data_IF_493961514328
#
_entry.id   IF_493961514328
#
_cell.length_a   1.000
_cell.length_b   1.000
_cell.length_c   1.000
_cell.angle_alpha   90.00
_cell.angle_beta   90.00
_cell.angle_gamma   90.00
#
_symmetry.space_group_name_H-M   'P 1'
#
loop_
_entity.id
_entity.type
_entity.pdbx_description
1 polymer ?
#
# COMPACT_ATOMS: atom_id res chain seq x y z
N UNK A 1 7.14 -34.44 -18.19
CA UNK A 1 8.04 -33.63 -18.14
C UNK A 1 7.01 -33.22 -16.57
N UNK A 2 6.71 -33.35 -15.12
CA UNK A 2 6.19 -32.35 -14.36
C UNK A 2 5.93 -31.37 -14.63
N UNK A 3 4.66 -30.75 -14.21
CA UNK A 3 4.18 -29.58 -14.70
C UNK A 3 4.84 -28.37 -13.72
N UNK A 4 5.67 -27.40 -13.47
CA UNK A 4 5.97 -26.78 -12.87
C UNK A 4 4.70 -26.02 -12.44
N UNK A 5 4.55 -26.18 -10.66
CA UNK A 5 3.40 -25.01 -10.15
C UNK A 5 3.88 -24.00 -9.39
N UNK A 6 3.02 -22.88 -9.63
CA UNK A 6 3.35 -21.85 -9.27
C UNK A 6 3.69 -21.95 -7.70
N UNK A 7 4.45 -21.30 -6.62
CA UNK A 7 4.72 -21.21 -5.20
C UNK A 7 3.36 -20.64 -4.58
N UNK A 8 2.48 -21.04 -3.82
CA UNK A 8 1.25 -20.62 -3.16
C UNK A 8 1.54 -19.37 -2.39
N UNK A 9 0.69 -18.33 -2.83
CA UNK A 9 1.18 -17.12 -2.17
C UNK A 9 2.67 -16.23 -2.45
N UNK A 10 3.22 -16.76 -3.22
CA UNK A 10 4.55 -15.68 -3.97
C UNK A 10 4.25 -15.47 -5.80
N UNK A 11 3.35 -13.99 -5.65
CA UNK A 11 2.79 -14.01 -6.96
C UNK A 11 4.07 -13.22 -8.03
N UNK A 12 4.05 -13.74 -9.28
CA UNK A 12 4.82 -13.57 -10.33
C UNK A 12 3.77 -13.25 -11.16
N UNK A 13 4.00 -11.35 -11.84
CA UNK A 13 3.55 -11.23 -12.30
C UNK A 13 3.81 -11.11 -14.08
N UNK A 14 2.91 -11.35 -15.12
CA UNK A 14 3.27 -10.84 -16.26
C UNK A 14 3.82 -9.61 -16.93
N UNK A 15 4.78 -9.68 -17.86
CA UNK A 15 5.31 -8.34 -18.21
C UNK A 15 4.38 -6.97 -18.24
N UNK A 16 2.90 -7.19 -18.43
CA UNK A 16 1.94 -6.42 -18.73
C UNK A 16 1.15 -6.30 -17.39
N UNK A 17 1.37 -6.43 -16.49
CA UNK A 17 0.49 -6.78 -15.01
C UNK A 17 2.24 -6.13 -14.51
N UNK A 18 3.18 -6.59 -14.45
CA UNK A 18 3.83 -5.79 -14.01
C UNK A 18 4.79 -4.43 -14.08
N UNK A 19 3.72 -3.85 -15.51
CA UNK A 19 3.94 -2.55 -15.73
C UNK A 19 2.65 -1.93 -14.77
N UNK A 20 1.70 -2.37 -14.43
CA UNK A 20 0.57 -1.84 -13.88
C UNK A 20 1.02 -1.63 -12.23
N UNK A 21 1.84 -2.60 -11.92
CA UNK A 21 2.55 -2.56 -10.39
C UNK A 21 3.59 -1.98 -10.45
N UNK A 22 4.31 -1.88 -11.39
CA UNK A 22 5.42 -0.40 -11.70
C UNK A 22 5.20 1.03 -11.13
N UNK A 23 4.10 0.77 -12.13
CA UNK A 23 3.12 2.35 -12.48
C UNK A 23 2.79 2.39 -10.62
N UNK A 24 2.31 1.68 -10.10
CA UNK A 24 1.42 2.12 -8.46
C UNK A 24 2.67 2.21 -7.59
N UNK A 25 3.80 1.92 -7.67
CA UNK A 25 4.97 1.73 -6.71
C UNK A 25 5.86 3.27 -7.04
N UNK A 26 6.08 3.59 -8.62
CA UNK A 26 6.36 5.04 -8.99
C UNK A 26 5.66 6.17 -8.39
N UNK A 27 4.23 6.14 -8.76
CA UNK A 27 3.13 7.04 -8.33
C UNK A 27 3.20 7.03 -6.85
N UNK A 28 3.28 6.02 -5.88
CA UNK A 28 3.45 6.03 -4.63
C UNK A 28 4.45 7.22 -4.03
N UNK A 29 5.74 6.82 -4.75
CA UNK A 29 7.07 7.29 -4.81
C UNK A 29 7.29 8.66 -4.69
N UNK A 30 6.54 9.14 -6.16
CA UNK A 30 6.37 10.51 -6.57
C UNK A 30 5.85 11.38 -5.24
N UNK A 31 4.30 10.94 -5.40
CA UNK A 31 3.56 11.69 -4.18
C UNK A 31 4.41 11.84 -2.86
N UNK A 32 4.76 10.72 -2.31
CA UNK A 32 5.39 10.95 -1.08
C UNK A 32 6.70 11.74 -1.28
N UNK A 33 7.53 11.25 -1.67
CA UNK A 33 8.84 12.23 -2.01
C UNK A 33 7.85 13.97 -2.15
N UNK A 34 6.73 14.33 -2.51
CA UNK A 34 6.04 15.48 -3.37
C UNK A 34 5.99 16.16 -1.64
N UNK A 35 5.50 15.20 -0.46
CA UNK A 35 5.18 16.08 0.30
C UNK A 35 6.30 15.90 1.26
N UNK A 36 7.72 15.43 1.26
CA UNK A 36 8.78 15.93 1.90
C UNK A 36 9.25 14.48 2.44
N UNK A 37 8.81 13.48 2.80
CA UNK A 37 9.21 12.27 2.70
C UNK A 37 10.33 11.50 2.31
N UNK A 38 11.50 11.15 2.91
CA UNK A 38 12.86 10.39 2.25
C UNK A 38 12.29 9.68 2.55
N UNK A 39 13.14 8.42 1.18
CA UNK A 39 12.78 7.31 0.82
C UNK A 39 13.54 6.78 1.79
N UNK A 40 13.92 5.59 2.46
CA UNK A 40 14.92 4.60 2.96
C UNK A 40 14.34 3.04 3.05
N UNK A 41 15.31 2.68 3.03
CA UNK A 41 15.36 0.84 2.67
C UNK A 41 15.95 0.36 3.54
N UNK A 42 15.77 -0.86 4.22
CA UNK A 42 15.93 -1.58 5.59
C UNK A 42 16.54 -2.77 5.02
N UNK A 43 17.52 -3.54 5.50
CA UNK A 43 17.49 -5.06 5.89
C UNK A 43 16.49 -5.35 5.53
N UNK A 44 16.26 -6.75 4.85
CA UNK A 44 15.27 -7.67 5.00
C UNK A 44 15.36 -8.84 5.81
N UNK A 45 16.10 -8.97 6.04
CA UNK A 45 16.79 -9.99 7.45
C UNK A 45 17.23 -9.70 8.84
N UNK A 46 16.65 -9.86 9.56
CA UNK A 46 16.51 -9.46 11.33
C UNK A 46 16.44 -10.79 12.38
N UNK A 47 17.04 -10.12 13.13
CA UNK A 47 17.38 -11.18 14.12
C UNK A 47 16.16 -11.16 14.65
N UNK A 48 15.38 -13.14 14.44
CA UNK A 48 14.24 -13.20 15.17
C UNK A 48 13.80 -13.05 16.29
N UNK A 49 14.53 -12.72 17.59
CA UNK A 49 14.50 -12.52 18.86
C UNK A 49 13.52 -11.06 18.77
N UNK A 50 14.47 -10.29 17.60
CA UNK A 50 13.54 -8.94 17.29
C UNK A 50 12.54 -8.69 16.53
N UNK A 51 12.22 -9.68 15.56
CA UNK A 51 11.13 -10.19 14.72
C UNK A 51 10.17 -10.38 15.91
N UNK A 52 9.82 -11.19 16.75
CA UNK A 52 9.13 -12.21 17.34
C UNK A 52 7.83 -11.14 18.08
N UNK A 53 8.97 -10.49 19.09
CA UNK A 53 8.53 -9.12 20.15
C UNK A 53 7.96 -10.55 20.95
N UNK A 54 6.69 -9.97 21.65
CA UNK A 54 5.53 -10.80 22.69
C UNK A 54 4.32 -10.49 21.49
N UNK A 55 4.41 -10.51 19.99
CA UNK A 55 3.29 -10.33 19.60
C UNK A 55 2.58 -12.06 19.27
N UNK A 56 1.69 -11.93 18.62
CA UNK A 56 1.23 -13.22 17.82
C UNK A 56 1.45 -13.16 16.41
N UNK A 57 2.27 -12.20 15.72
CA UNK A 57 3.18 -12.49 14.95
C UNK A 57 4.37 -12.91 14.59
N UNK A 58 5.02 -13.51 15.72
CA UNK A 58 5.89 -14.49 15.83
C UNK A 58 5.82 -16.24 15.09
N UNK A 59 3.99 -16.01 14.93
CA UNK A 59 4.55 -17.62 14.25
C UNK A 59 4.30 -17.37 12.87
N UNK A 60 4.20 -15.92 12.40
CA UNK A 60 4.13 -16.03 10.93
C UNK A 60 5.71 -15.66 10.34
N UNK A 61 6.76 -15.25 11.09
CA UNK A 61 8.11 -15.25 10.97
C UNK A 61 8.59 -16.42 9.69
N UNK A 62 9.02 -16.52 8.47
CA UNK A 62 9.73 -17.18 7.62
C UNK A 62 11.34 -16.74 8.74
N UNK A 63 11.98 -18.25 9.17
CA UNK A 63 13.34 -18.09 9.65
C UNK A 63 13.91 -18.76 8.54
N UNK A 64 15.18 -18.18 8.40
CA UNK A 64 16.12 -18.64 7.17
C UNK A 64 17.62 -19.23 7.99
N UNK A 65 18.67 -20.31 7.32
CA UNK A 65 19.21 -20.63 7.27
C UNK A 65 20.08 -20.91 6.50
N UNK A 66 21.45 -21.04 6.57
CA UNK A 66 22.09 -21.61 5.42
C UNK A 66 21.94 -23.28 5.19
N UNK A 67 21.96 -23.17 4.01
CA UNK A 67 21.68 -24.75 3.71
C UNK A 67 22.83 -26.08 4.07
N UNK A 68 24.07 -25.55 4.19
CA UNK A 68 25.12 -26.14 5.00
C UNK A 68 25.63 -25.85 5.88
N UNK A 69 24.74 -25.80 7.24
CA UNK A 69 25.19 -24.75 8.43
C UNK A 69 26.07 -26.28 9.07
N UNK A 70 26.71 -25.86 9.41
CA UNK A 70 27.60 -26.99 10.60
C UNK A 70 27.12 -27.10 11.57
N UNK A 71 26.88 -28.43 12.31
CA UNK A 71 25.80 -28.93 13.32
C UNK A 71 26.43 -27.63 14.43
N UNK A 72 27.33 -26.99 14.87
CA UNK A 72 28.02 -26.02 15.65
C UNK A 72 27.54 -24.83 15.13
N UNK A 73 26.98 -24.26 13.81
CA UNK A 73 25.90 -23.40 14.20
C UNK A 73 24.99 -22.90 15.11
N UNK A 74 24.58 -23.87 15.88
CA UNK A 74 23.40 -23.89 17.35
C UNK A 74 24.17 -22.60 18.12
N UNK A 75 24.95 -21.68 17.74
CA UNK A 75 25.15 -20.47 18.60
C UNK A 75 25.17 -19.45 17.76
N UNK A 76 24.79 -19.08 16.76
CA UNK A 76 24.52 -18.05 15.37
C UNK A 76 23.36 -17.79 15.84
N UNK A 77 22.83 -16.20 16.04
CA UNK A 77 21.86 -15.70 15.97
C UNK A 77 20.38 -16.30 15.30
N UNK A 78 19.38 -16.47 14.98
CA UNK A 78 18.46 -16.89 14.05
C UNK A 78 17.85 -16.09 13.49
N UNK A 79 17.83 -16.15 12.39
CA UNK A 79 17.48 -14.93 10.83
C UNK A 79 16.55 -15.02 10.70
N UNK A 80 15.46 -14.23 10.73
CA UNK A 80 14.12 -14.12 9.51
C UNK A 80 14.17 -13.11 9.00
N UNK A 81 13.20 -13.11 7.85
CA UNK A 81 12.64 -12.42 7.11
C UNK A 81 11.56 -11.32 7.74
N UNK A 82 12.16 -10.13 7.82
CA UNK A 82 10.67 -9.28 8.09
C UNK A 82 9.41 -9.27 7.44
N UNK A 83 8.57 -9.13 8.56
CA UNK A 83 6.66 -9.77 8.21
C UNK A 83 6.47 -8.23 7.78
N UNK A 84 7.13 -7.54 8.38
CA UNK A 84 6.19 -5.58 8.44
C UNK A 84 7.83 -4.55 8.19
N UNK A 85 7.23 -3.85 8.21
CA UNK A 85 8.31 -2.24 7.70
C UNK A 85 9.07 -2.14 9.47
N UNK A 86 7.65 -1.88 9.95
CA UNK A 86 7.80 -1.51 11.31
C UNK A 86 9.07 -1.39 11.97
N UNK A 87 8.83 -2.85 12.25
CA UNK A 87 10.01 -3.29 13.16
C UNK A 87 11.26 -3.01 12.53
N UNK A 88 11.86 -3.15 11.55
CA UNK A 88 12.99 -2.89 10.74
C UNK A 88 13.03 -0.95 11.11
N UNK A 89 12.28 -0.73 10.86
CA UNK A 89 12.51 0.77 10.97
C UNK A 89 12.76 1.78 12.27
N UNK A 90 11.83 0.81 13.64
CA UNK A 90 12.30 1.01 15.13
C UNK A 90 13.99 0.88 14.97
N UNK A 91 14.47 -0.33 14.71
CA UNK A 91 15.99 -0.76 15.08
C UNK A 91 16.48 0.34 13.98
N UNK A 92 16.05 0.75 12.89
CA UNK A 92 17.12 1.70 11.91
C UNK A 92 17.20 3.00 12.57
N UNK A 93 15.86 3.72 13.40
CA UNK A 93 15.72 5.02 14.18
C UNK A 93 16.34 4.96 15.60
N UNK A 94 16.73 3.47 16.04
CA UNK A 94 17.42 3.55 17.37
C UNK A 94 19.27 3.17 17.27
N UNK A 95 19.44 2.68 15.93
CA UNK A 95 20.70 2.56 15.10
C UNK A 95 21.24 4.42 14.94
N UNK A 96 20.36 5.27 14.20
CA UNK A 96 20.82 5.97 13.39
C UNK A 96 20.40 7.52 14.45
N UNK A 97 19.60 7.27 15.41
CA UNK A 97 18.78 8.16 15.89
C UNK A 97 19.96 9.61 16.40
N UNK A 98 21.48 9.63 16.61
CA UNK A 98 21.83 10.96 16.43
C UNK A 98 22.73 11.36 15.03
N UNK A 99 21.93 10.85 13.98
CA UNK A 99 22.29 11.27 12.54
C UNK A 99 21.18 11.69 11.91
N UNK A 100 19.83 11.48 12.30
CA UNK A 100 18.64 11.59 12.23
C UNK A 100 17.94 13.26 12.67
N UNK A 101 17.66 14.19 11.59
CA UNK A 101 16.42 15.23 12.11
C UNK A 101 15.25 14.86 12.58
N UNK A 102 14.82 14.94 13.35
CA UNK A 102 13.29 15.22 13.95
C UNK A 102 12.56 16.30 14.18
N UNK A 103 11.18 16.30 13.64
CA UNK A 103 10.48 14.90 13.24
C UNK A 103 11.25 14.71 12.36
N UNK A 104 11.39 12.87 12.16
CA UNK A 104 11.94 12.47 11.01
C UNK A 104 10.97 12.03 10.01
N UNK A 105 10.66 12.41 8.91
CA UNK A 105 9.91 11.56 7.66
C UNK A 105 10.21 10.83 6.79
N UNK A 106 9.89 9.99 6.99
CA UNK A 106 10.44 8.60 6.15
C UNK A 106 9.20 7.92 4.90
N UNK A 107 9.59 7.58 3.81
CA UNK A 107 8.54 6.37 3.30
C UNK A 107 9.81 4.99 3.12
N UNK A 108 9.26 4.18 3.20
CA UNK A 108 9.62 2.96 2.35
C UNK A 108 8.76 2.13 1.43
N UNK A 109 9.22 1.66 0.39
CA UNK A 109 8.47 0.74 -0.26
C UNK A 109 9.35 -0.90 -1.00
N UNK A 110 8.88 -1.62 0.13
CA UNK A 110 9.76 -2.67 0.21
C UNK A 110 9.00 -4.13 0.05
N UNK A 111 9.39 -5.36 0.04
CA UNK A 111 8.69 -6.32 0.02
C UNK A 111 9.21 -6.93 1.48
N UNK A 112 7.66 -7.43 2.18
CA UNK A 112 7.58 -8.40 3.32
C UNK A 112 7.33 -9.61 2.93
N UNK A 113 7.32 -10.69 4.27
CA UNK A 113 7.17 -11.61 3.99
C UNK A 113 6.35 -12.68 5.09
N UNK A 114 4.99 -12.85 4.58
CA UNK A 114 4.29 -13.18 6.00
C UNK A 114 3.70 -14.77 6.11
N UNK A 115 3.91 -15.85 6.96
CA UNK A 115 3.84 -17.55 6.45
C UNK A 115 2.17 -17.27 6.55
N UNK A 116 1.26 -16.81 6.62
CA UNK A 116 0.03 -16.47 7.08
C UNK A 116 -0.82 -17.74 5.59
N UNK A 117 -1.88 -18.24 6.27
CA UNK A 117 -2.43 -19.07 5.00
C UNK A 117 -2.74 -17.88 3.53
N UNK A 118 -2.45 -17.63 2.95
CA UNK A 118 -2.70 -17.12 0.97
C UNK A 118 -4.30 -17.59 0.91
N UNK A 119 -4.77 -16.22 0.90
CA UNK A 119 -6.33 -16.06 0.51
C UNK A 119 -6.17 -15.14 -0.73
N UNK A 120 -6.99 -14.37 -1.67
CA UNK A 120 -7.24 -13.53 -2.86
C UNK A 120 -6.91 -12.28 -1.93
N UNK A 121 -5.86 -11.37 -2.64
CA UNK A 121 -5.35 -10.52 -1.97
C UNK A 121 -4.50 -10.57 -0.99
N UNK A 122 -4.18 -11.48 -0.22
CA UNK A 122 -3.50 -12.06 0.88
C UNK A 122 -2.23 -12.97 0.45
N UNK A 123 -0.92 -12.23 0.19
CA UNK A 123 0.47 -13.01 -0.24
C UNK A 123 1.69 -13.73 0.83
N UNK A 124 1.94 -13.91 0.55
CA UNK A 124 3.04 -14.69 1.84
C UNK A 124 4.29 -14.17 1.20
N UNK A 125 4.59 -13.46 0.17
CA UNK A 125 5.72 -11.92 -0.20
C UNK A 125 4.69 -11.25 -0.71
N UNK A 126 5.07 -9.74 -0.33
CA UNK A 126 4.10 -8.49 -1.00
C UNK A 126 4.90 -7.48 -0.98
N UNK A 127 4.79 -6.25 -1.73
CA UNK A 127 5.00 -5.17 -1.25
C UNK A 127 4.24 -4.23 -0.07
N UNK A 128 4.46 -3.38 0.60
CA UNK A 128 4.34 -2.40 1.36
C UNK A 128 4.87 -1.68 0.91
N UNK A 129 3.85 0.16 1.24
CA UNK A 129 4.50 0.82 1.13
C UNK A 129 3.63 1.78 2.42
N UNK A 130 4.89 2.18 3.01
CA UNK A 130 4.64 2.43 4.52
C UNK A 130 5.38 4.13 4.59
N UNK A 131 4.32 5.37 5.06
CA UNK A 131 4.84 6.73 5.53
C UNK A 131 4.98 6.43 6.97
N UNK A 132 5.94 7.44 7.44
CA UNK A 132 6.00 7.77 9.17
C UNK A 132 6.79 8.62 9.25
N UNK A 133 5.73 9.65 10.47
CA UNK A 133 6.77 10.48 10.85
C UNK A 133 6.92 10.34 12.34
N UNK A 134 8.12 10.52 12.61
CA UNK A 134 8.84 9.96 13.87
C UNK A 134 9.29 11.46 14.85
N UNK A 135 8.69 11.89 16.07
CA UNK A 135 9.41 12.53 16.85
C UNK A 135 10.26 12.46 17.59
N UNK A 136 10.93 12.99 18.53
CA UNK A 136 11.57 13.00 20.10
C UNK A 136 11.22 13.50 20.68
N UNK A 137 10.58 12.63 22.12
CA UNK A 137 10.16 13.27 22.70
C UNK A 137 8.53 13.40 22.89
N UNK A 138 8.17 13.91 21.93
CA UNK A 138 7.09 14.53 21.46
C UNK A 138 6.66 14.77 19.83
N UNK A 139 5.22 14.43 19.51
CA UNK A 139 5.01 14.30 18.11
C UNK A 139 3.45 15.34 17.96
N UNK A 140 3.68 16.43 17.27
CA UNK A 140 2.48 17.81 17.35
C UNK A 140 1.34 16.53 16.47
N UNK A 141 0.60 16.71 17.44
CA UNK A 141 -1.23 16.09 16.82
C UNK A 141 -1.23 16.36 15.41
N UNK A 142 -1.03 17.65 14.62
CA UNK A 142 -1.57 17.92 13.41
C UNK A 142 -0.96 16.89 12.12
N UNK A 143 0.02 16.13 12.62
CA UNK A 143 0.69 15.55 11.80
C UNK A 143 -0.02 14.17 11.51
N UNK A 144 -0.96 13.78 12.84
CA UNK A 144 -1.79 12.89 12.86
C UNK A 144 -3.10 12.68 10.93
N UNK A 145 -3.18 14.62 10.65
CA UNK A 145 -3.53 14.71 9.87
C UNK A 145 -3.12 14.66 8.34
N UNK A 146 -1.92 15.23 8.21
CA UNK A 146 -0.92 15.20 7.74
C UNK A 146 -0.49 13.78 7.43
N UNK A 147 0.04 12.99 7.70
CA UNK A 147 0.09 11.42 6.99
C UNK A 147 -1.31 10.75 6.70
N UNK A 148 -2.65 11.08 7.01
CA UNK A 148 -3.60 10.87 6.01
C UNK A 148 -4.14 11.80 5.50
N UNK A 149 -4.06 12.89 5.00
CA UNK A 149 -4.08 13.59 3.71
C UNK A 149 -3.21 12.89 2.51
N UNK A 150 -1.36 13.09 3.28
CA UNK A 150 -0.59 12.42 2.18
C UNK A 150 -1.20 11.17 1.41
N UNK A 151 -1.86 9.93 2.15
CA UNK A 151 -1.72 8.42 2.04
C UNK A 151 -3.20 8.60 0.98
N UNK A 152 -4.03 9.61 1.47
CA UNK A 152 -5.55 9.86 0.41
C UNK A 152 -4.97 10.41 -0.63
N UNK A 153 -4.47 11.40 -0.75
CA UNK A 153 -3.85 11.76 -2.21
C UNK A 153 -3.30 11.42 -2.72
N UNK A 154 -2.07 10.11 -2.31
CA UNK A 154 -1.66 9.37 -2.96
C UNK A 154 -2.45 8.15 -3.75
N UNK A 155 -3.17 7.49 -2.72
CA UNK A 155 -4.73 6.76 -3.30
C UNK A 155 -5.39 7.80 -4.45
N UNK A 156 -5.45 8.56 -4.48
CA UNK A 156 -6.29 9.33 -5.51
C UNK A 156 -5.62 9.33 -6.68
N UNK A 157 -4.36 9.14 -6.81
CA UNK A 157 -3.28 9.11 -8.20
C UNK A 157 -3.39 8.12 -8.91
N UNK A 158 -4.21 6.56 -7.87
CA UNK A 158 -3.97 5.50 -8.47
C UNK A 158 -4.95 5.00 -9.30
N UNK A 159 -5.17 4.52 -10.81
CA UNK A 159 -6.66 3.83 -10.32
C UNK A 159 -7.89 2.81 -10.39
N UNK A 160 -7.98 3.96 -9.08
CA UNK A 160 -8.94 3.09 -8.35
C UNK A 160 -10.33 3.71 -8.22
N UNK A 161 -11.35 3.01 -7.65
CA UNK A 161 -12.17 3.40 -6.99
C UNK A 161 -12.24 4.36 -6.02
N UNK A 162 -13.35 5.40 -5.32
CA UNK A 162 -12.63 5.96 -4.58
C UNK A 162 -12.45 4.96 -3.13
N UNK A 163 -11.71 5.52 -2.23
CA UNK A 163 -11.25 5.13 -0.90
C UNK A 163 -11.96 5.76 -0.16
N UNK A 164 -12.12 5.32 0.85
CA UNK A 164 -12.94 5.68 2.42
C UNK A 164 -12.39 5.47 3.23
N UNK A 165 -11.62 6.15 4.44
CA UNK A 165 -11.09 5.82 5.18
C UNK A 165 -11.23 6.50 6.34
N UNK A 166 -11.71 5.25 7.38
CA UNK A 166 -12.61 5.02 8.80
C UNK A 166 -11.27 5.96 9.88
N UNK A 167 -11.53 6.40 10.37
CA UNK A 167 -10.86 7.09 11.51
C UNK A 167 -11.60 6.84 13.09
N UNK A 168 -10.56 6.51 13.53
CA UNK A 168 -11.28 6.64 15.10
C UNK A 168 -9.82 6.93 16.37
N UNK A 169 -10.20 7.07 17.16
CA UNK A 169 -9.12 7.92 18.50
C UNK A 169 -8.89 6.84 19.18
N UNK A 170 -8.16 6.32 20.15
CA UNK A 170 -7.85 5.33 20.93
C UNK A 170 -8.49 6.23 22.34
N UNK A 171 -8.16 7.15 22.79
CA UNK A 171 -8.22 8.04 24.00
C UNK A 171 -9.67 8.39 24.01
N UNK A 172 -10.25 8.75 23.16
CA UNK A 172 -11.92 8.62 23.20
C UNK A 172 -12.60 6.88 23.75
N UNK A 173 -12.60 6.11 22.97
CA UNK A 173 -12.81 4.80 23.06
C UNK A 173 -12.35 4.19 24.57
N UNK A 174 -11.04 4.68 25.06
CA UNK A 174 -10.61 4.14 26.01
C UNK A 174 -11.24 4.74 27.10
N UNK A 175 -11.16 6.26 27.03
CA UNK A 175 -12.30 7.26 27.97
C UNK A 175 -13.63 7.07 28.20
N UNK A 176 -13.98 6.59 27.41
CA UNK A 176 -15.59 5.87 27.35
C UNK A 176 -15.45 4.82 27.79
N UNK A 177 -15.02 3.69 27.42
CA UNK A 177 -14.44 2.30 28.29
C UNK A 177 -14.49 2.46 29.59
N UNK A 178 -13.50 3.36 30.16
CA UNK A 178 -13.67 3.44 31.44
C UNK A 178 -14.54 3.90 32.03
N UNK A 179 -15.26 5.16 31.55
CA UNK A 179 -15.94 5.62 32.26
C UNK A 179 -17.68 4.84 32.70
N UNK A 180 -17.62 3.72 31.73
CA UNK A 180 -18.52 2.66 31.87
C UNK A 180 -18.28 1.67 33.03
N UNK A 181 -16.89 2.02 33.43
CA UNK A 181 -16.32 0.88 34.31
C UNK A 181 -15.67 -0.24 34.14
N UNK A 182 -15.37 -0.43 32.38
CA UNK A 182 -14.43 -1.59 32.36
C UNK A 182 -12.46 -1.27 32.90
N UNK A 183 -12.55 -2.17 33.25
CA UNK A 183 -10.69 -2.39 34.20
C UNK A 183 -10.08 -2.72 32.79
N UNK A 184 -10.51 -4.14 32.36
CA UNK A 184 -9.86 -4.42 30.99
C UNK A 184 -10.13 -4.45 29.56
N UNK A 185 -9.77 -3.01 29.43
CA UNK A 185 -10.33 -2.29 28.13
C UNK A 185 -9.63 -2.87 26.99
N UNK A 186 -8.26 -4.01 27.14
CA UNK A 186 -7.15 -3.62 25.81
C UNK A 186 -8.86 -5.19 25.69
N UNK A 187 -9.09 -5.95 26.82
CA UNK A 187 -9.76 -7.60 26.52
C UNK A 187 -11.04 -6.99 25.95
N UNK A 188 -11.89 -5.79 26.06
CA UNK A 188 -13.01 -5.31 25.53
C UNK A 188 -13.01 -4.90 24.27
N UNK A 189 -11.92 -3.96 23.70
CA UNK A 189 -12.00 -3.84 22.80
C UNK A 189 -11.60 -4.50 21.48
N UNK A 190 -10.37 -6.23 22.24
CA UNK A 190 -10.49 -7.24 20.69
C UNK A 190 -11.55 -8.17 21.09
N UNK A 191 -12.86 -8.15 22.09
CA UNK A 191 -13.87 -8.55 21.87
C UNK A 191 -14.76 -7.31 20.24
N UNK A 192 -14.74 -6.41 20.39
CA UNK A 192 -15.08 -5.03 19.44
C UNK A 192 -14.81 -5.48 18.39
N UNK A 193 -13.35 -5.60 17.79
CA UNK A 193 -12.44 -5.49 17.10
C UNK A 193 -13.39 -7.18 16.47
N UNK A 194 -14.02 -8.07 16.91
CA UNK A 194 -14.63 -9.14 16.63
C UNK A 194 -15.96 -8.57 15.46
N UNK A 195 -16.22 -7.46 15.91
CA UNK A 195 -18.00 -7.04 15.66
C UNK A 195 -18.42 -7.52 14.50
N UNK A 196 -17.70 -7.55 13.29
CA UNK A 196 -18.08 -7.68 11.73
C UNK A 196 -17.94 -9.30 11.48
N UNK A 197 -17.13 -10.35 12.48
CA UNK A 197 -17.44 -11.80 12.34
C UNK A 197 -18.46 -12.07 13.27
N UNK A 198 -18.35 -11.97 14.22
CA UNK A 198 -19.70 -12.67 15.39
C UNK A 198 -20.96 -11.51 15.19
N UNK A 199 -21.22 -10.46 15.25
CA UNK A 199 -22.16 -9.69 15.30
C UNK A 199 -21.89 -8.81 16.70
N UNK A 200 -23.22 -8.45 17.05
CA UNK A 200 -23.67 -7.89 18.28
C UNK A 200 -23.66 -8.44 19.32
N UNK A 201 -24.57 -9.96 18.73
CA UNK A 201 -24.49 -10.53 19.71
C UNK A 201 -23.51 -11.46 20.24
N UNK A 202 -23.01 -11.81 19.31
CA UNK A 202 -21.25 -12.59 20.42
C UNK A 202 -20.45 -11.45 20.35
N UNK A 203 -20.14 -10.55 20.58
CA UNK A 203 -19.80 -9.46 21.08
C UNK A 203 -20.23 -9.34 22.58
N UNK A 204 -21.15 -9.13 22.42
CA UNK A 204 -22.43 -9.34 23.97
C UNK A 204 -21.87 -10.43 24.59
N UNK A 205 -22.14 -11.33 24.26
CA UNK A 205 -21.88 -12.92 25.29
C UNK A 205 -19.82 -12.44 25.50
N UNK A 206 -19.24 -12.19 24.78
CA UNK A 206 -18.02 -12.24 25.02
C UNK A 206 -17.68 -10.95 26.00
N UNK A 207 -18.43 -10.25 25.83
CA UNK A 207 -18.17 -8.94 27.12
C UNK A 207 -18.97 -9.57 28.36
N UNK A 208 -19.76 -9.59 28.20
CA UNK A 208 -20.87 -10.93 29.22
C UNK A 208 -19.38 -11.57 30.35
N UNK A 209 -19.09 -12.78 29.37
CA UNK A 209 -18.05 -14.11 29.71
C UNK A 209 -16.89 -13.07 30.68
N UNK A 210 -16.44 -11.69 30.38
CA UNK A 210 -15.45 -10.70 30.87
C UNK A 210 -15.98 -10.24 31.88
N UNK A 211 -17.27 -10.42 32.55
CA UNK A 211 -17.79 -9.91 33.76
C UNK A 211 -18.38 -8.28 33.81
N UNK A 212 -18.37 -8.14 32.41
CA UNK A 212 -19.18 -6.49 31.66
C UNK A 212 -20.63 -6.32 32.12
N UNK A 213 -20.96 -5.72 32.59
CA UNK A 213 -22.38 -5.50 32.85
C UNK A 213 -23.11 -5.15 32.10
N UNK A 214 -24.43 -6.00 31.89
CA UNK A 214 -25.66 -5.57 30.22
C UNK A 214 -25.46 -3.81 29.90
N UNK A 215 -25.58 -3.31 30.79
CA UNK A 215 -26.42 -1.70 30.56
C UNK A 215 -24.63 -1.18 30.02
N UNK A 216 -23.59 -1.47 30.48
CA UNK A 216 -22.03 -1.28 30.14
C UNK A 216 -21.94 -1.93 28.71
N UNK A 217 -22.54 -3.07 28.18
CA UNK A 217 -21.98 -3.83 26.73
C UNK A 217 -23.11 -3.03 26.66
N UNK A 218 -24.31 -2.50 26.36
CA UNK A 218 -25.20 -2.15 25.56
C UNK A 218 -24.78 -0.40 25.12
N UNK A 219 -24.15 0.35 26.38
CA UNK A 219 -23.60 1.54 25.91
C UNK A 219 -22.39 0.99 25.14
N UNK A 220 -21.25 0.43 24.85
CA UNK A 220 -19.91 -0.22 24.24
C UNK A 220 -20.85 -0.22 22.50
N UNK A 221 -21.53 -0.93 22.41
CA UNK A 221 -22.28 -1.67 21.20
C UNK A 221 -22.81 0.00 20.41
N UNK A 222 -23.14 0.62 21.57
CA UNK A 222 -24.03 2.02 20.88
C UNK A 222 -22.96 2.98 20.56
N UNK A 223 -21.87 3.00 21.16
CA UNK A 223 -20.82 3.90 20.57
C UNK A 223 -20.18 3.05 19.26
N UNK A 224 -19.89 1.65 19.46
CA UNK A 224 -19.01 1.47 18.09
C UNK A 224 -20.50 1.69 17.28
N UNK A 225 -21.78 1.87 16.97
CA UNK A 225 -22.51 1.99 16.32
C UNK A 225 -22.32 3.17 15.43
N UNK A 226 -21.80 4.26 16.25
CA UNK A 226 -21.56 5.57 15.59
C UNK A 226 -20.40 5.66 14.08
N UNK A 227 -21.16 6.29 13.18
CA UNK A 227 -20.30 6.62 11.91
C UNK A 227 -20.82 7.93 11.69
N UNK A 228 -20.07 8.81 11.07
CA UNK A 228 -20.77 9.86 10.55
C UNK A 228 -19.19 10.37 9.27
N UNK A 229 -19.96 11.50 8.27
CA UNK A 229 -19.33 11.82 7.32
C UNK A 229 -18.02 12.72 7.42
N UNK A 230 -18.21 13.39 9.01
CA UNK A 230 -17.65 14.77 9.74
C UNK A 230 -18.00 14.52 11.10
N UNK A 231 -17.22 15.78 11.94
CA UNK A 231 -17.35 16.23 12.87
C UNK A 231 -18.75 16.09 13.84
N UNK A 232 -19.84 15.52 13.27
CA UNK A 232 -21.19 15.56 14.19
C UNK A 232 -21.29 14.63 14.76
N UNK A 233 -20.78 13.63 15.22
CA UNK A 233 -20.24 12.02 16.02
C UNK A 233 -19.93 13.22 17.83
N UNK A 234 -19.50 14.30 17.73
CA UNK A 234 -18.90 14.73 18.68
C UNK A 234 -20.65 14.82 19.30
N UNK A 235 -21.61 15.40 18.73
CA UNK A 235 -22.79 15.69 19.25
C UNK A 235 -23.12 14.00 20.01
N UNK A 236 -23.35 13.11 19.06
CA UNK A 236 -23.55 11.50 19.31
C UNK A 236 -23.02 10.83 20.36
N UNK A 237 -21.73 11.15 20.36
CA UNK A 237 -20.88 10.70 21.79
C UNK A 237 -21.25 11.26 22.86
N UNK A 238 -21.49 12.72 23.16
CA UNK A 238 -21.36 13.45 24.13
C UNK A 238 -23.07 13.11 24.43
N UNK A 239 -23.92 13.37 24.00
CA UNK A 239 -25.26 12.62 24.46
C UNK A 239 -25.24 10.98 24.81
N UNK A 240 -24.38 9.83 24.45
CA UNK A 240 -24.19 8.78 24.77
C UNK A 240 -23.52 8.55 26.35
N UNK A 241 -22.64 9.73 26.48
CA UNK A 241 -21.92 9.70 27.43
C UNK A 241 -23.40 10.09 28.54
N UNK A 242 -23.87 11.48 28.91
CA UNK A 242 -25.02 11.82 29.38
C UNK A 242 -25.77 10.37 29.57
N UNK A 243 -26.20 9.38 29.31
CA UNK A 243 -27.35 8.95 29.36
C UNK A 243 -26.23 6.94 29.56
N UNK A 244 -25.49 6.57 29.77
CA UNK A 244 -24.35 5.72 29.85
C UNK A 244 -24.58 5.48 31.07
N UNK A 245 -24.24 3.96 32.00
CA UNK A 245 -23.90 3.78 33.00
C UNK A 245 -22.61 4.37 33.84
N UNK A 246 -22.27 5.46 33.77
CA UNK A 246 -21.21 6.32 34.14
C UNK A 246 -20.69 5.72 35.65
N UNK A 247 -18.98 5.35 35.78
CA UNK A 247 -19.11 5.51 37.29
C UNK A 247 -18.68 6.65 38.06
N UNK A 248 -19.03 6.72 39.15
CA UNK A 248 -18.88 7.73 40.24
C UNK A 248 -17.70 8.55 39.88
N UNK A 249 -16.67 7.92 40.01
CA UNK A 249 -15.10 8.70 39.83
C UNK A 249 -14.52 8.41 38.12
N UNK A 250 -15.20 8.92 37.24
CA UNK A 250 -15.02 9.17 35.93
C UNK A 250 -14.04 10.14 35.45
N UNK A 251 -13.75 11.28 36.21
CA UNK A 251 -13.15 12.29 35.73
C UNK A 251 -12.26 12.74 35.28
N UNK A 252 -11.13 11.35 35.13
CA UNK A 252 -9.88 11.21 34.36
C UNK A 252 -10.51 10.54 32.79
N UNK A 253 -11.48 9.76 33.11
CA UNK A 253 -11.90 9.02 31.81
C UNK A 253 -12.69 9.99 30.66
N UNK A 254 -13.31 10.85 31.70
CA UNK A 254 -13.90 11.83 30.89
C UNK A 254 -12.94 13.06 30.40
N UNK A 255 -12.02 13.28 30.87
CA UNK A 255 -10.68 14.21 30.27
C UNK A 255 -10.02 13.09 28.94
N UNK A 256 -9.40 12.08 29.19
CA UNK A 256 -9.64 11.22 28.00
C UNK A 256 -10.54 11.35 26.38
N UNK A 257 -11.80 11.21 27.14
CA UNK A 257 -12.87 11.24 26.32
C UNK A 257 -13.05 12.17 25.19
N UNK A 258 -13.41 13.61 25.77
CA UNK A 258 -13.23 14.86 25.23
C UNK A 258 -11.89 14.82 24.81
N UNK A 259 -10.49 14.82 25.02
CA UNK A 259 -9.18 15.16 24.31
C UNK A 259 -9.51 13.84 23.06
N UNK A 260 -9.69 12.81 23.36
CA UNK A 260 -9.75 12.39 21.97
C UNK A 260 -11.19 12.50 20.92
N UNK A 261 -12.37 12.56 21.38
CA UNK A 261 -12.93 13.53 20.55
C UNK A 261 -13.16 14.67 19.84
N UNK A 262 -12.33 15.28 20.41
CA UNK A 262 -11.64 16.77 20.01
C UNK A 262 -10.70 16.16 18.82
N UNK A 263 -9.97 15.88 19.49
CA UNK A 263 -8.53 15.15 17.87
C UNK A 263 -9.17 14.38 17.27
N UNK A 264 -10.04 13.63 17.45
CA UNK A 264 -11.13 12.90 15.96
C UNK A 264 -11.47 13.96 15.42
N UNK A 265 -12.09 14.53 16.02
CA UNK A 265 -13.19 15.94 15.02
C UNK A 265 -12.29 16.63 13.82
N UNK A 266 -11.24 17.21 14.58
CA UNK A 266 -9.96 17.56 14.40
C UNK A 266 -9.58 17.07 13.00
N UNK A 267 -9.04 15.54 13.03
CA UNK A 267 -8.65 14.92 12.14
C UNK A 267 -9.90 14.73 10.65
N UNK A 268 -10.80 14.47 10.89
CA UNK A 268 -12.19 13.71 9.97
C UNK A 268 -12.21 15.36 9.53
N UNK A 269 -12.53 16.91 10.12
CA UNK A 269 -12.34 17.56 9.22
C UNK A 269 -11.28 18.54 8.23
N UNK A 270 -9.89 18.15 8.91
CA UNK A 270 -8.92 18.56 8.13
C UNK A 270 -8.62 17.43 6.93
N UNK A 271 -8.97 16.32 7.13
CA UNK A 271 -8.90 15.32 5.54
C UNK A 271 -10.04 15.40 4.85
N UNK A 272 -11.15 15.54 5.53
CA UNK A 272 -11.73 16.18 4.57
C UNK A 272 -11.83 17.57 3.70
N UNK A 273 -11.58 18.61 4.32
CA UNK A 273 -11.10 19.71 3.65
C UNK A 273 -9.69 19.98 2.93
N UNK A 274 -9.10 19.12 2.67
CA UNK A 274 -7.78 18.48 1.75
C UNK A 274 -8.24 17.57 0.64
N UNK A 275 -8.91 16.69 1.20
CA UNK A 275 -9.47 15.47 0.31
C UNK A 275 -11.04 15.14 0.37
N UNK A 276 -11.98 16.31 -0.39
CA UNK A 276 -13.06 15.76 0.58
C UNK A 276 -13.71 14.71 -0.15
N UNK A 277 -15.06 14.23 1.00
CA UNK A 277 -15.43 12.78 0.74
C UNK A 277 -14.41 11.90 0.93
N UNK A 278 -13.45 11.90 1.88
CA UNK A 278 -12.37 10.76 2.27
C UNK A 278 -12.61 10.31 3.63
N UNK A 279 -12.85 10.98 4.37
CA UNK A 279 -12.69 10.68 5.82
C UNK A 279 -13.80 10.53 6.49
N UNK A 280 -14.41 8.96 6.84
CA UNK A 280 -15.35 9.10 7.57
C UNK A 280 -14.81 8.96 9.38
N UNK A 281 -15.77 9.24 10.55
CA UNK A 281 -15.89 9.23 11.85
C UNK A 281 -16.15 7.75 11.85
N UNK A 282 -15.85 6.55 12.41
CA UNK A 282 -15.80 5.30 12.56
C UNK A 282 -15.54 4.64 13.92
N UNK A 283 -16.30 4.79 15.11
CA UNK A 283 -16.00 4.45 16.40
C UNK A 283 -15.87 2.57 16.63
N UNK A 284 -16.58 2.25 15.72
CA UNK A 284 -16.19 0.70 15.52
C UNK A 284 -14.76 0.30 15.44
N UNK A 285 -13.66 0.90 14.86
CA UNK A 285 -12.54 0.37 14.51
C UNK A 285 -12.07 0.41 15.61
N UNK A 286 -11.49 -0.84 16.13
CA UNK A 286 -11.02 -1.27 16.96
C UNK A 286 -9.51 -1.94 16.62
N UNK A 287 -9.31 -2.25 15.74
CA UNK A 287 -8.02 -2.88 14.75
C UNK A 287 -6.65 -1.70 15.51
N UNK A 288 -5.90 -2.70 15.69
CA UNK A 288 -4.19 -2.10 15.97
C UNK A 288 -4.24 -1.38 17.30
N UNK A 289 -5.79 -0.90 18.24
CA UNK A 289 -5.47 -0.14 19.72
C UNK A 289 -5.15 -0.85 20.90
N UNK A 290 -4.27 -1.90 20.26
CA UNK A 290 -3.41 -2.53 21.47
C UNK A 290 -2.32 -1.89 21.26
N UNK A 291 -1.66 -1.40 20.38
CA UNK A 291 -0.25 -0.76 19.87
C UNK A 291 -0.44 0.64 20.04
N UNK A 292 -1.87 1.30 18.96
CA UNK A 292 -1.95 2.40 19.02
C UNK A 292 -1.96 3.55 20.08
N UNK A 293 -1.46 4.64 20.13
CA UNK A 293 -2.06 5.51 21.63
C UNK A 293 -3.11 6.77 20.79
N UNK A 294 -3.18 6.93 19.43
CA UNK A 294 -3.52 8.16 19.53
C UNK A 294 -4.92 7.81 18.34
N UNK A 295 -5.04 8.75 16.62
CA UNK A 295 -5.45 8.23 15.90
C UNK A 295 -5.13 6.84 15.45
N UNK A 296 -6.16 6.07 14.73
CA UNK A 296 -6.32 4.33 14.45
C UNK A 296 -6.83 4.85 12.96
N UNK A 297 -6.70 4.19 11.67
CA UNK A 297 -6.93 5.05 10.16
C UNK A 297 -6.98 2.99 9.49
N UNK A 298 -8.38 3.13 9.02
CA UNK A 298 -8.77 1.95 7.78
C UNK A 298 -8.99 2.79 6.91
N UNK A 299 -8.67 1.88 5.81
CA UNK A 299 -9.12 2.80 4.15
C UNK A 299 -9.49 1.49 3.48
N UNK A 300 -10.72 1.59 3.30
CA UNK A 300 -11.63 0.55 1.89
C UNK A 300 -11.98 1.18 0.88
N UNK A 301 -11.89 0.50 -0.03
CA UNK A 301 -12.43 0.68 -1.44
C UNK A 301 -13.99 0.98 -1.96
N UNK A 302 -14.45 1.70 -2.06
CA UNK A 302 -15.85 1.86 -2.76
C UNK A 302 -16.07 0.91 -3.36
N UNK A 303 -17.32 -0.41 -3.09
CA UNK A 303 -17.93 -1.71 -3.81
C UNK A 303 -16.79 -2.82 -4.38
N UNK A 304 -15.77 -2.52 -3.34
CA UNK A 304 -14.61 -3.89 -3.25
C UNK A 304 -14.44 -3.80 -1.56
N UNK A 305 -15.71 -3.68 -1.02
CA UNK A 305 -15.21 -4.13 0.50
C UNK A 305 -14.82 -5.20 0.90
N UNK A 306 -15.24 -6.56 0.27
CA UNK A 306 -15.42 -7.47 0.34
C UNK A 306 -13.37 -7.63 0.43
N UNK A 307 -12.77 -6.83 -0.26
CA UNK A 307 -11.29 -6.84 0.09
C UNK A 307 -10.80 -6.42 1.67
N UNK A 308 -11.28 -5.79 2.21
CA UNK A 308 -11.27 -5.38 3.97
C UNK A 308 -10.16 -4.00 3.74
N UNK A 309 -10.02 -3.92 4.46
CA UNK A 309 -8.64 -2.45 4.51
C UNK A 309 -7.60 -2.52 3.42
N UNK A 310 -7.05 -1.90 2.92
CA UNK A 310 -6.29 -1.61 2.06
C UNK A 310 -5.17 -0.95 2.51
N UNK A 311 -5.27 -0.32 3.54
CA UNK A 311 -3.90 0.84 4.06
C UNK A 311 -4.52 0.94 5.39
N UNK A 312 -4.05 0.70 6.86
CA UNK A 312 -4.22 0.95 7.72
C UNK A 312 -2.86 1.82 8.30
N UNK A 313 -3.33 2.35 9.55
CA UNK A 313 -2.07 2.89 10.25
C UNK A 313 -2.68 3.69 11.83
N UNK A 314 -2.11 4.26 12.53
CA UNK A 314 -2.51 5.23 13.50
C UNK A 314 -0.89 5.95 14.13
N UNK A 315 -1.24 6.29 15.39
CA UNK A 315 0.15 6.99 16.74
C UNK A 315 0.34 6.08 16.98
N UNK A 316 1.17 6.09 17.21
CA UNK A 316 2.40 5.04 18.76
C UNK A 316 3.09 5.73 19.50
N UNK A 317 3.40 5.94 20.45
CA UNK A 317 4.11 6.88 21.82
C UNK A 317 5.23 6.20 21.52
N UNK A 318 5.50 5.27 21.25
CA UNK A 318 7.02 4.48 21.54
C UNK A 318 7.30 3.45 20.58
N UNK A 319 7.93 4.14 19.35
CA UNK A 319 8.37 3.21 18.05
C UNK A 319 9.39 2.05 18.51
N UNK A 320 10.98 2.60 19.78
CA UNK A 320 11.78 2.37 20.22
C UNK A 320 11.45 1.61 21.77
N UNK A 321 12.11 0.22 21.82
CA UNK A 321 11.87 -0.23 23.21
C UNK A 321 12.91 0.68 23.94
N UNK A 322 11.94 1.52 25.49
CA UNK A 322 12.50 2.10 26.78
C UNK A 322 12.16 3.47 26.40
N UNK A 323 11.21 3.70 24.82
CA UNK A 323 10.10 4.95 24.83
C UNK A 323 11.01 6.29 24.04
N UNK A 324 10.58 7.52 23.99
CA UNK A 324 10.67 8.24 23.38
C UNK A 324 11.21 9.15 21.82
N UNK A 325 10.37 8.04 21.30
CA UNK A 325 10.25 8.12 19.98
C UNK A 325 8.72 8.11 19.41
N UNK A 326 7.67 9.30 19.44
CA UNK A 326 6.37 8.73 19.14
C UNK A 326 6.51 9.07 18.10
N UNK A 327 5.82 8.28 17.31
CA UNK A 327 5.55 8.51 15.59
C UNK A 327 3.77 8.44 15.25
N UNK A 328 3.47 8.78 14.05
CA UNK A 328 2.27 8.37 13.36
C UNK A 328 2.64 7.76 11.97
N UNK A 329 1.85 6.91 11.68
CA UNK A 329 2.43 6.28 10.51
C UNK A 329 1.44 4.98 9.65
N UNK A 330 1.15 5.58 8.38
CA UNK A 330 0.27 4.48 7.54
C UNK A 330 0.62 3.80 6.35
N UNK A 331 0.53 2.18 6.65
CA UNK A 331 1.01 1.00 5.57
C UNK A 331 0.11 0.94 4.51
N UNK A 332 0.64 0.98 2.88
CA UNK A 332 -0.58 0.28 2.59
C UNK A 332 -0.18 -1.17 1.82
N UNK A 333 -1.01 -2.01 1.59
CA UNK A 333 -0.92 -3.32 0.89
C UNK A 333 -0.23 -3.20 0.06
N UNK A 334 0.25 -3.13 -1.20
CA UNK A 334 0.64 -2.72 -2.63
C UNK A 334 -0.19 -3.92 -3.17
N UNK A 335 0.84 -5.10 -2.89
CA UNK A 335 0.30 -5.97 -4.03
C UNK A 335 -1.31 -6.68 -4.26
N UNK A 336 -1.81 -6.44 -2.56
CA UNK A 336 -3.31 -6.43 -2.46
C UNK A 336 -4.34 -5.88 -3.66
N UNK A 337 -3.58 -4.35 -3.84
CA UNK A 337 -4.18 -3.30 -4.53
C UNK A 337 -3.88 -3.79 -6.01
N UNK A 338 -2.82 -4.15 -6.34
CA UNK A 338 -2.35 -4.60 -7.97
C UNK A 338 -3.26 -5.86 -8.21
N UNK A 339 -3.30 -6.53 -6.98
CA UNK A 339 -4.38 -8.05 -7.25
C UNK A 339 -5.19 -7.58 -7.80
N UNK A 340 -6.01 -6.68 -6.85
CA UNK A 340 -7.37 -6.02 -7.06
C UNK A 340 -7.70 -5.35 -8.47
N UNK A 341 -6.91 -4.62 -9.10
CA UNK A 341 -7.06 -3.59 -10.30
C UNK A 341 -7.05 -4.46 -11.09
N UNK A 342 -5.95 -5.66 -11.23
CA UNK A 342 -5.95 -6.69 -11.92
C UNK A 342 -6.81 -7.99 -12.54
N UNK A 343 -7.67 -8.00 -11.04
CA UNK A 343 -8.19 -9.27 -10.77
C UNK A 343 -9.83 -8.63 -11.23
N UNK A 344 -10.07 -7.13 -11.20
CA UNK A 344 -11.22 -6.95 -11.28
C UNK A 344 -11.07 -6.14 -12.58
N UNK A 345 -9.98 -5.98 -13.55
CA UNK A 345 -10.09 -5.05 -14.59
C UNK A 345 -10.17 -3.45 -14.49
N UNK A 346 -9.46 -2.94 -13.26
CA UNK A 346 -9.95 -1.61 -12.94
C UNK A 346 -8.31 -1.06 -13.71
N UNK A 347 -7.10 -2.01 -13.89
CA UNK A 347 -6.25 -1.03 -14.73
C UNK A 347 -5.29 -2.46 -15.40
N UNK A 348 -5.04 -2.03 -16.94
CA UNK A 348 -4.39 -2.61 -17.59
C UNK A 348 -2.95 -1.62 -18.76
N UNK A 349 -2.08 -2.71 -18.91
CA UNK A 349 -1.20 -1.73 -19.42
C UNK A 349 -1.34 -1.60 -21.00
N UNK A 350 -1.29 -0.66 -21.79
CA UNK A 350 -1.59 -0.43 -23.20
C UNK A 350 -0.66 -1.19 -24.33
N UNK A 351 0.31 -1.75 -23.34
CA UNK A 351 1.05 -2.93 -24.11
C UNK A 351 1.86 -3.38 -23.43
N UNK A 352 2.49 -5.00 -23.50
CA UNK A 352 3.69 -6.18 -23.01
C UNK A 352 4.70 -5.66 -22.60
N UNK A 353 5.37 -4.98 -23.52
CA UNK A 353 6.68 -4.02 -24.12
C UNK A 353 6.83 -2.83 -23.89
N UNK A 354 7.98 -2.62 -23.72
CA UNK A 354 8.59 -1.00 -23.72
C UNK A 354 8.47 -0.63 -24.88
N UNK A 355 8.70 -1.65 -25.77
CA UNK A 355 9.20 -0.47 -27.49
C UNK A 355 7.96 0.39 -28.30
N UNK A 356 7.91 1.51 -28.52
CA UNK A 356 7.06 1.95 -29.54
C UNK A 356 7.18 1.58 -31.06
N UNK A 357 8.53 1.00 -31.71
CA UNK A 357 8.46 0.62 -32.93
C UNK A 357 9.21 -0.55 -32.76
N UNK A 358 8.79 -1.51 -33.82
CA UNK A 358 9.46 -2.69 -34.73
C UNK A 358 10.15 -2.24 -35.94
N UNK A 359 11.69 -2.32 -36.15
CA UNK A 359 12.10 -2.29 -37.26
C UNK A 359 11.98 -3.53 -37.93
N UNK A 360 11.39 -3.66 -38.72
CA UNK A 360 11.32 -4.80 -39.72
C UNK A 360 12.53 -5.27 -40.22
N UNK A 361 12.93 -6.39 -40.76
CA UNK A 361 14.06 -6.98 -41.43
C UNK A 361 13.50 -8.01 -42.78
N UNK A 362 13.78 -7.23 -43.87
CA UNK A 362 14.01 -7.82 -45.18
C UNK A 362 14.14 -8.58 -45.68
N UNK A 363 15.53 -9.26 -44.91
CA UNK A 363 16.68 -10.64 -45.32
C UNK A 363 17.70 -10.70 -44.40
N UNK A 364 18.05 -11.62 -43.78
CA UNK A 364 19.30 -11.55 -42.85
C UNK A 364 20.43 -10.93 -43.07
N UNK A 365 20.78 -10.72 -44.53
CA UNK A 365 21.85 -10.25 -45.13
C UNK A 365 21.96 -9.03 -45.41
N UNK A 366 20.74 -8.08 -44.63
CA UNK A 366 20.46 -6.81 -44.97
C UNK A 366 19.62 -6.46 -43.62
N UNK A 367 19.90 -7.46 -42.12
CA UNK A 367 19.69 -7.03 -41.00
C UNK A 367 20.58 -5.71 -40.03
N UNK A 368 22.21 -6.00 -40.57
CA UNK A 368 22.93 -4.55 -40.32
C UNK A 368 21.98 -3.37 -40.77
N UNK A 369 21.29 -3.16 -41.59
CA UNK A 369 20.62 -1.67 -41.88
C UNK A 369 19.41 -1.81 -40.80
N UNK A 370 18.17 -2.31 -40.72
CA UNK A 370 17.32 -2.25 -39.90
C UNK A 370 17.81 -1.74 -38.83
N UNK A 371 19.31 -2.48 -37.76
CA UNK A 371 20.35 -2.41 -36.41
C UNK A 371 20.80 -1.03 -36.38
N UNK A 372 20.79 -0.20 -37.79
CA UNK A 372 21.30 1.03 -37.83
C UNK A 372 20.34 1.83 -37.63
N UNK A 373 18.94 1.52 -37.85
CA UNK A 373 17.89 2.73 -38.00
C UNK A 373 17.30 2.59 -36.45
N UNK A 374 17.36 1.15 -36.24
CA UNK A 374 16.74 1.16 -34.77
C UNK A 374 17.62 1.85 -33.38
N UNK A 375 18.99 2.03 -33.67
CA UNK A 375 19.80 2.65 -32.66
C UNK A 375 20.02 3.85 -33.07
N UNK A 376 19.55 4.13 -34.48
CA UNK A 376 19.19 6.34 -34.46
C UNK A 376 18.31 6.52 -33.79
N UNK A 377 16.92 5.47 -33.59
CA UNK A 377 15.93 5.97 -32.79
C UNK A 377 15.78 5.60 -31.76
N UNK A 378 16.90 5.02 -31.16
CA UNK A 378 17.43 4.16 -29.48
C UNK A 378 17.94 5.90 -28.61
N UNK A 379 19.10 6.22 -29.90
CA UNK A 379 19.64 7.17 -29.02
C UNK A 379 18.74 8.50 -29.12
N UNK A 380 17.85 8.85 -29.98
CA UNK A 380 16.90 9.60 -29.41
C UNK A 380 15.67 9.34 -28.74
N UNK A 381 15.88 8.33 -27.82
CA UNK A 381 14.65 7.97 -26.76
C UNK A 381 13.80 7.16 -27.05
N UNK A 382 14.11 7.04 -28.72
CA UNK A 382 12.57 6.13 -29.25
C UNK A 382 12.87 4.60 -28.29
N UNK A 383 11.84 4.02 -27.76
CA UNK A 383 12.01 2.55 -27.44
C UNK A 383 11.86 1.42 -28.65
N UNK A 384 12.77 0.99 -29.49
CA UNK A 384 12.67 0.13 -30.56
C UNK A 384 13.45 -1.01 -30.56
N UNK A 385 12.55 -2.19 -30.49
CA UNK A 385 13.23 -3.52 -31.03
C UNK A 385 13.50 -3.83 -32.64
N UNK A 386 14.58 -4.70 -32.90
CA UNK A 386 14.42 -5.19 -34.33
C UNK A 386 13.95 -6.16 -34.18
N UNK A 387 13.00 -7.20 -35.66
CA UNK A 387 11.86 -8.02 -36.03
C UNK A 387 13.31 -9.74 -35.49
N UNK A 388 12.80 -10.07 -34.32
CA UNK A 388 13.82 -11.21 -34.51
C UNK A 388 13.93 -11.75 -35.75
N UNK A 389 13.43 -11.98 -36.63
CA UNK A 389 12.96 -13.07 -37.70
C UNK A 389 12.96 -12.23 -39.05
N UNK A 390 13.54 -12.08 -40.20
CA UNK A 390 13.19 -12.04 -41.47
C UNK A 390 12.46 -12.58 -42.02
N UNK A 391 11.42 -12.82 -41.48
CA UNK A 391 10.01 -13.35 -42.08
C UNK A 391 9.40 -12.50 -43.08
N UNK A 392 8.02 -12.89 -43.60
CA UNK A 392 7.12 -11.85 -44.51
C UNK A 392 6.77 -10.59 -43.86
N UNK A 393 7.01 -9.38 -43.59
CA UNK A 393 6.34 -8.16 -42.98
C UNK A 393 4.92 -8.37 -42.45
N UNK A 394 4.01 -9.23 -43.09
CA UNK A 394 2.71 -9.42 -42.19
C UNK A 394 2.93 -9.51 -41.10
N UNK A 395 3.76 -11.02 -41.19
CA UNK A 395 3.98 -11.88 -39.90
C UNK A 395 5.03 -11.37 -38.94
N UNK A 396 5.96 -9.94 -39.02
CA UNK A 396 6.43 -9.53 -38.91
C UNK A 396 5.65 -7.71 -37.89
N UNK A 397 4.13 -7.30 -38.66
CA UNK A 397 3.40 -6.87 -38.01
C UNK A 397 2.75 -7.46 -37.21
N UNK A 398 2.21 -8.66 -37.38
CA UNK A 398 1.32 -9.57 -36.13
C UNK A 398 2.34 -10.04 -35.22
N UNK A 399 3.31 -9.82 -35.82
CA UNK A 399 4.25 -9.75 -33.85
C UNK A 399 4.23 -8.77 -32.93
N UNK A 400 4.66 -7.50 -33.81
CA UNK A 400 4.24 -6.29 -33.29
C UNK A 400 2.86 -6.13 -32.84
N UNK A 401 1.99 -6.19 -33.33
CA UNK A 401 0.13 -6.49 -32.80
C UNK A 401 -0.46 -7.25 -31.49
N UNK A 402 0.36 -8.68 -31.67
CA UNK A 402 0.49 -9.34 -30.59
C UNK A 402 0.89 -8.71 -29.21
N UNK A 403 2.28 -7.71 -29.62
CA UNK A 403 2.87 -7.51 -28.23
C UNK A 403 2.32 -5.86 -28.05
N UNK A 404 1.32 -5.29 -28.63
CA UNK A 404 0.75 -3.69 -28.72
C UNK A 404 2.00 -2.73 -28.89
N UNK A 405 3.03 -3.45 -30.19
CA UNK A 405 3.49 -2.64 -30.48
C UNK A 405 3.38 -1.44 -31.68
N UNK A 406 2.82 -0.02 -31.37
CA UNK A 406 2.14 0.54 -32.18
C UNK A 406 2.68 0.83 -33.53
N UNK A 407 4.24 0.52 -33.87
CA UNK A 407 4.34 1.58 -35.35
C UNK A 407 5.42 0.25 -35.14
N UNK A 408 5.29 -0.12 -36.77
CA UNK A 408 6.18 -0.89 -37.39
C UNK A 408 6.99 -0.33 -38.66
N UNK A 409 8.39 0.05 -38.54
CA UNK A 409 9.51 0.42 -39.57
C UNK A 409 9.63 -0.30 -40.98
N UNK A 410 9.65 0.04 -42.18
CA UNK A 410 10.17 -1.13 -42.98
C UNK A 410 11.61 -0.33 -43.44
N UNK A 411 12.07 -0.99 -43.35
CA UNK A 411 13.51 -0.31 -44.21
C UNK A 411 13.66 -0.01 -45.16
N UNK A 412 13.91 0.48 -46.11
CA UNK A 412 14.51 0.57 -47.60
C UNK A 412 14.84 -0.50 -48.56
N UNK A 413 14.32 -0.75 -49.54
CA UNK A 413 14.73 -2.11 -50.58
C UNK A 413 16.36 -1.65 -50.86
N UNK A 414 17.40 -3.09 -50.69
CA UNK A 414 18.68 -3.04 -50.81
C UNK A 414 18.84 -2.35 -51.96
N UNK A 415 19.99 -0.99 -51.88
CA UNK A 415 20.15 -0.11 -52.94
C UNK A 415 19.18 1.65 -52.77
N UNK A 416 17.89 1.23 -52.24
CA UNK A 416 17.47 2.60 -52.47
C UNK A 416 17.60 3.48 -51.03
N UNK A 417 17.74 4.84 -51.66
CA UNK A 417 17.95 5.81 -50.59
C UNK A 417 16.60 6.25 -49.50
N UNK A 418 16.92 6.75 -48.33
CA UNK A 418 16.56 7.01 -47.41
C UNK A 418 16.52 5.83 -46.29
N UNK A 419 15.36 6.13 -45.20
CA UNK A 419 15.40 5.26 -43.93
C UNK A 419 14.27 4.16 -43.94
N UNK A 420 13.30 4.50 -45.44
CA UNK A 420 12.43 3.93 -45.63
C UNK A 420 10.90 4.28 -45.01
N UNK A 421 9.73 3.84 -44.70
CA UNK A 421 9.08 3.90 -44.34
C UNK A 421 8.42 3.89 -42.80
N UNK A 422 7.32 4.09 -41.98
CA UNK A 422 7.25 3.81 -40.77
C UNK A 422 5.11 3.53 -40.68
N UNK A 423 4.76 2.72 -40.60
CA UNK A 423 3.07 2.70 -40.31
C UNK A 423 2.97 2.50 -38.80
N UNK A 424 1.95 3.25 -38.75
CA UNK A 424 0.92 3.01 -37.39
C UNK A 424 0.21 1.92 -38.04
N UNK A 425 0.02 0.76 -36.75
CA UNK A 425 -0.50 -0.04 -37.53
C UNK A 425 -1.89 -0.84 -36.85
N UNK A 426 -2.56 0.75 -36.11
CA UNK A 426 -3.69 0.66 -35.87
C UNK A 426 -4.74 1.16 -36.97
N UNK A 427 -3.94 2.37 -36.94
CA UNK A 427 -4.86 3.27 -38.01
C UNK A 427 -4.75 2.45 -40.01
N UNK A 428 -3.48 2.20 -39.72
CA UNK A 428 -3.35 1.68 -41.24
C UNK A 428 -2.09 2.11 -42.02
N UNK A 429 -1.68 3.98 -41.51
CA UNK A 429 -0.68 4.71 -42.33
C UNK A 429 -0.14 4.41 -41.81
N UNK A 430 0.60 4.60 -43.48
CA UNK A 430 2.14 4.69 -43.60
C UNK A 430 2.86 5.78 -44.82
N UNK A 431 3.83 5.71 -43.89
CA UNK A 431 4.34 7.43 -44.64
C UNK A 431 6.19 7.01 -44.48
N UNK A 432 6.89 8.05 -45.05
CA UNK A 432 8.05 7.71 -45.22
C UNK A 432 8.74 8.37 -43.96
N UNK A 433 9.86 8.51 -43.80
CA UNK A 433 10.32 8.58 -42.50
C UNK A 433 11.62 8.34 -42.24
N UNK A 434 12.42 9.41 -41.78
CA UNK A 434 13.83 9.50 -41.27
C UNK A 434 14.08 8.92 -39.88
N UNK A 435 14.94 8.48 -39.92
CA UNK A 435 15.20 7.89 -38.36
C UNK A 435 15.89 9.19 -37.23
N UNK A 436 16.44 10.08 -38.15
CA UNK A 436 16.67 10.99 -37.09
C UNK A 436 15.73 12.96 -37.04
N UNK A 437 14.79 12.22 -37.67
CA UNK A 437 13.77 13.70 -37.53
C UNK A 437 12.27 12.83 -37.22
N UNK A 438 11.87 11.49 -37.54
CA UNK A 438 10.67 11.15 -37.33
C UNK A 438 10.45 10.53 -35.63
N UNK A 439 9.19 11.61 -35.16
CA UNK A 439 9.37 10.74 -33.72
C UNK A 439 7.56 10.36 -33.74
N UNK A 440 7.65 8.93 -32.42
CA UNK A 440 5.98 9.05 -32.25
C UNK A 440 4.79 9.74 -31.60
N UNK A 441 4.09 10.49 -31.30
CA UNK A 441 3.35 10.63 -30.37
C UNK A 441 4.18 10.06 -28.88
N UNK A 442 3.87 11.84 -28.40
CA UNK A 442 4.28 11.39 -26.72
C UNK A 442 3.85 10.25 -25.83
N UNK A 443 2.50 10.13 -26.04
CA UNK A 443 2.04 9.26 -25.58
C UNK A 443 1.89 7.83 -25.85
N UNK A 444 2.79 7.50 -26.64
CA UNK A 444 3.23 5.70 -27.67
C UNK A 444 4.58 5.96 -27.08
N UNK A 445 5.48 6.42 -26.68
CA UNK A 445 6.51 6.59 -25.87
C UNK A 445 6.91 5.35 -25.09
N UNK A 446 6.14 5.56 -24.33
CA UNK A 446 5.91 4.61 -22.88
C UNK A 446 4.48 3.68 -22.73
N UNK A 447 4.53 2.15 -22.60
CA UNK A 447 3.06 1.42 -21.85
C UNK A 447 2.34 2.74 -21.13
N UNK A 448 1.50 2.70 -21.45
CA UNK A 448 -0.19 3.40 -20.44
C UNK A 448 -0.66 2.87 -19.81
N UNK A 449 -1.13 3.39 -18.38
CA UNK A 449 -1.20 2.64 -17.53
C UNK A 449 -2.89 3.07 -17.78
N UNK A 450 -3.87 2.50 -18.35
CA UNK A 450 -5.76 2.72 -18.45
C UNK A 450 -6.25 2.34 -17.61
N UNK A 451 -7.50 2.98 -17.37
CA UNK A 451 -8.42 2.40 -16.49
C UNK A 451 -9.00 1.48 -17.73
N UNK A 452 -9.63 0.26 -16.53
CA UNK A 452 -10.46 -0.43 -17.84
C UNK A 452 -11.59 -0.72 -17.73
#
# INVERSE_FOLDING_TARGET
>A
MARVQPLSGFPEWTPQERLVEAHVLATLREVFALHGFGEIETRAVEPVERLAGDSEASKEIYAIGRLNADEQAGREAKLGLHFDLTVPFARYVEENQGRLQFPFRRFQIQKVWRGERPQEGRFREFYQADIDVVGRDRLPEHLEAEVAIVMARALRELPLPPARMHLNNRALVEGFYRGVGILDVAGALRSVDKLDKIGADGVREELHGKGVSPEAVDAILELAAIQTPDGSFVDLVEALWDHAPIVDDADEAREHFDRGARSLAALVDAVNAAVPDTAIADLRIARGLDYYTGAVYETVLDGHEDLGSICSGGRYDSLVAGGGFPGVGMSIGVSRLVSRMLGANLATATRSVPSAVLVAVTDEEHRGASSAIADRLRTRGIPTEVSPNAAKFGKQIQYADRRGIPFVWFPPAPGDGGDGEVKDIRSGDQVPADADAWTPPTEDLKPRIVRG
#
